data_IF_194775997571
#
_entry.id   IF_194775997571
#
_cell.length_a   1.000
_cell.length_b   1.000
_cell.length_c   1.000
_cell.angle_alpha   90.00
_cell.angle_beta   90.00
_cell.angle_gamma   90.00
#
_symmetry.space_group_name_H-M   'P 1'
#
loop_
_entity.id
_entity.type
_entity.pdbx_description
1 polymer ?
#
# COMPACT_ATOMS: atom_id res chain seq x y z
N UNK A 1 16.55 -0.34 13.20
CA UNK A 1 16.32 0.21 14.63
C UNK A 1 14.69 0.39 15.07
N UNK A 2 14.30 0.36 16.01
CA UNK A 2 12.96 0.37 17.11
C UNK A 2 12.80 1.94 16.59
N UNK A 3 11.59 1.88 16.41
CA UNK A 3 11.27 3.53 16.49
C UNK A 3 9.93 3.13 17.24
N UNK A 4 9.58 3.90 18.46
CA UNK A 4 8.53 3.92 19.42
C UNK A 4 7.29 5.26 18.78
N UNK A 5 6.11 5.01 18.67
CA UNK A 5 5.16 5.83 18.17
C UNK A 5 4.00 5.75 19.18
N UNK A 6 3.95 7.07 19.84
CA UNK A 6 3.36 7.69 20.51
C UNK A 6 1.62 8.20 19.64
N UNK A 7 0.31 7.47 19.96
CA UNK A 7 -0.46 8.19 19.37
C UNK A 7 -1.23 8.78 20.71
N UNK A 8 -1.34 10.34 20.54
CA UNK A 8 -2.36 10.77 21.48
C UNK A 8 -3.28 10.80 21.15
N UNK A 9 -4.48 11.13 22.33
CA UNK A 9 -6.06 11.69 22.36
C UNK A 9 -6.55 10.82 21.68
N UNK A 10 -6.32 9.31 21.52
CA UNK A 10 -7.21 8.61 21.13
C UNK A 10 -8.53 7.89 22.20
N UNK A 11 -10.00 8.58 21.13
CA UNK A 11 -11.00 8.14 22.18
C UNK A 11 -10.94 6.14 22.93
N UNK A 12 -11.33 6.48 23.82
CA UNK A 12 -11.75 5.60 25.10
C UNK A 12 -12.48 4.76 23.78
N UNK A 13 -13.25 4.77 23.42
CA UNK A 13 -14.62 3.59 22.78
C UNK A 13 -13.42 3.19 21.40
N UNK A 14 -12.68 4.10 20.49
CA UNK A 14 -11.69 3.19 19.74
C UNK A 14 -10.50 2.53 20.02
N UNK A 15 -9.84 2.65 21.33
CA UNK A 15 -8.82 1.80 21.96
C UNK A 15 -9.55 0.56 22.28
N UNK A 16 -10.92 0.80 22.56
CA UNK A 16 -11.67 -0.75 23.01
C UNK A 16 -11.57 -1.48 21.88
N UNK A 17 -12.56 -0.89 20.96
CA UNK A 17 -12.56 -1.46 19.73
C UNK A 17 -11.40 -2.38 18.98
N UNK A 18 -10.51 -1.51 19.28
CA UNK A 18 -9.24 -2.04 18.33
C UNK A 18 -8.44 -3.16 19.07
N UNK A 19 -8.67 -3.31 20.66
CA UNK A 19 -8.41 -4.36 21.75
C UNK A 19 -9.04 -5.48 21.51
N UNK A 20 -10.32 -5.20 21.10
CA UNK A 20 -11.24 -6.24 20.90
C UNK A 20 -10.93 -6.99 19.33
N UNK A 21 -10.82 -6.54 18.46
CA UNK A 21 -9.69 -6.85 17.46
C UNK A 21 -9.16 -7.49 16.96
N UNK A 22 -7.71 -7.33 17.92
CA UNK A 22 -6.86 -7.69 18.50
C UNK A 22 -6.48 -9.09 18.87
N UNK A 23 -8.01 -9.28 20.47
CA UNK A 23 -7.68 -9.95 21.04
C UNK A 23 -8.59 -10.89 20.14
N UNK A 24 -9.35 -10.95 19.37
CA UNK A 24 -10.05 -11.66 18.35
C UNK A 24 -9.26 -12.52 17.12
N UNK A 25 -8.02 -11.91 16.44
CA UNK A 25 -6.64 -11.90 16.06
C UNK A 25 -5.70 -12.81 16.81
N UNK A 26 -6.15 -13.27 18.39
CA UNK A 26 -5.09 -14.00 19.24
C UNK A 26 -3.77 -13.00 19.45
N UNK A 27 -3.77 -11.80 19.08
CA UNK A 27 -2.39 -11.14 19.08
C UNK A 27 -2.65 -9.84 19.92
N UNK A 28 -1.76 -9.78 20.42
CA UNK A 28 -1.60 -7.98 21.61
C UNK A 28 -1.97 -6.73 20.53
N UNK A 29 -2.53 -5.74 21.42
CA UNK A 29 -2.81 -4.81 20.56
C UNK A 29 -1.55 -3.80 20.14
N UNK A 30 -0.32 -4.09 20.56
CA UNK A 30 1.00 -3.50 20.30
C UNK A 30 1.14 -4.05 18.74
N UNK A 31 1.14 -5.66 18.59
CA UNK A 31 1.23 -6.55 17.01
C UNK A 31 0.70 -5.94 16.30
N UNK A 32 -1.04 -6.06 16.50
CA UNK A 32 -2.62 -5.52 15.83
C UNK A 32 -1.76 -4.38 15.21
N UNK A 33 -1.78 -3.36 15.67
CA UNK A 33 -1.51 -1.89 15.64
C UNK A 33 -0.19 -1.98 14.82
N UNK A 34 1.17 -2.52 14.96
CA UNK A 34 2.05 -2.76 14.12
C UNK A 34 2.14 -3.15 12.78
N UNK A 35 0.86 -4.23 12.86
CA UNK A 35 0.76 -5.20 11.15
C UNK A 35 -0.31 -3.69 10.46
N UNK A 36 -0.98 -3.36 11.50
CA UNK A 36 -2.00 -2.46 10.25
C UNK A 36 -1.19 -1.11 10.06
N UNK A 37 -0.19 -0.65 10.25
CA UNK A 37 0.58 0.32 10.24
C UNK A 37 1.48 -0.39 9.34
N UNK A 38 1.75 -1.20 9.47
CA UNK A 38 2.63 -1.79 8.10
C UNK A 38 1.77 -1.78 6.79
N UNK A 39 0.63 -2.45 7.10
CA UNK A 39 -0.79 -2.42 5.45
C UNK A 39 -0.95 -1.43 5.13
N UNK A 40 -0.87 -0.47 6.27
CA UNK A 40 -1.28 0.88 5.61
C UNK A 40 0.07 1.85 5.04
N UNK A 41 1.20 1.14 5.15
CA UNK A 41 2.80 2.16 4.46
C UNK A 41 2.69 0.93 3.15
N UNK A 42 2.26 -0.32 3.46
CA UNK A 42 2.44 -1.14 1.95
C UNK A 42 1.37 -0.57 1.30
N UNK A 43 0.41 0.12 1.29
CA UNK A 43 -0.73 0.73 0.30
C UNK A 43 -0.17 1.74 0.19
N UNK A 44 0.62 2.21 -0.77
CA UNK A 44 0.47 3.81 -0.76
C UNK A 44 -0.78 4.23 -1.76
N UNK A 45 -0.83 5.50 -1.66
CA UNK A 45 -1.92 6.07 -2.05
C UNK A 45 -1.55 6.08 -3.47
N UNK A 46 -2.79 6.43 -4.07
CA UNK A 46 -3.72 6.36 -5.80
C UNK A 46 -2.00 7.46 -6.32
N UNK A 47 -2.42 8.20 -5.64
CA UNK A 47 -1.48 9.52 -5.80
C UNK A 47 0.29 8.92 -6.34
N UNK A 48 0.60 8.83 -5.26
CA UNK A 48 2.17 8.46 -4.86
C UNK A 48 1.90 7.16 -5.70
N UNK A 49 0.94 5.94 -6.32
CA UNK A 49 1.27 4.95 -7.15
C UNK A 49 1.68 5.81 -8.19
N UNK A 50 0.56 7.05 -8.49
CA UNK A 50 0.50 7.60 -10.32
C UNK A 50 1.78 8.05 -10.49
N UNK A 51 1.90 8.83 -9.05
CA UNK A 51 3.64 9.40 -9.27
C UNK A 51 4.92 8.63 -9.08
N UNK A 52 4.84 7.34 -8.73
CA UNK A 52 5.65 6.14 -8.80
C UNK A 52 5.62 5.92 -10.45
N UNK A 53 4.82 5.48 -11.32
CA UNK A 53 4.71 5.02 -12.33
C UNK A 53 5.25 6.02 -13.45
N UNK A 54 4.79 7.22 -13.58
CA UNK A 54 5.27 8.59 -14.08
C UNK A 54 6.94 8.43 -13.92
N UNK A 55 7.13 8.67 -12.66
CA UNK A 55 8.89 8.67 -12.49
C UNK A 55 9.35 6.77 -13.14
N UNK A 56 9.06 5.99 -13.38
CA UNK A 56 9.31 4.99 -13.52
C UNK A 56 9.18 4.68 -15.46
N UNK A 57 7.96 5.47 -15.95
CA UNK A 57 7.96 5.42 -17.33
C UNK A 57 9.12 6.51 -17.52
N UNK A 58 9.55 7.51 -16.98
CA UNK A 58 10.47 8.20 -17.41
C UNK A 58 11.51 7.97 -17.02
N UNK A 59 11.94 7.18 -16.43
CA UNK A 59 13.32 6.71 -16.37
C UNK A 59 13.52 5.49 -17.32
N UNK A 60 12.68 4.73 -17.62
CA UNK A 60 12.53 3.50 -18.90
C UNK A 60 12.91 4.21 -20.32
N UNK A 61 14.10 4.43 -20.66
CA UNK A 61 14.26 4.15 -21.85
C UNK A 61 13.83 3.68 -23.49
N UNK A 62 12.74 2.80 -23.14
CA UNK A 62 12.14 2.16 -24.21
C UNK A 62 10.47 2.64 -24.27
N UNK A 63 10.28 3.39 -25.62
CA UNK A 63 9.25 4.00 -25.47
C UNK A 63 8.05 3.02 -26.50
N UNK A 64 7.17 2.78 -26.98
CA UNK A 64 6.74 1.77 -27.28
C UNK A 64 5.27 2.48 -27.75
N UNK A 65 5.02 2.74 -29.00
CA UNK A 65 4.12 3.53 -29.57
C UNK A 65 2.53 2.59 -29.24
N UNK A 66 1.48 3.72 -29.20
CA UNK A 66 -0.04 3.10 -29.14
C UNK A 66 -0.45 2.05 -30.53
N UNK A 67 -0.15 2.69 -31.80
CA UNK A 67 0.31 1.30 -33.09
C UNK A 67 1.01 0.20 -32.59
N UNK A 68 2.32 -0.07 -32.18
CA UNK A 68 3.38 -0.95 -32.29
C UNK A 68 2.49 -1.59 -30.88
N UNK A 69 1.21 -1.26 -29.78
CA UNK A 69 1.07 -2.26 -28.56
C UNK A 69 -0.04 -2.61 -29.56
N UNK A 70 -0.60 -2.13 -30.29
CA UNK A 70 -1.86 -2.97 -30.86
C UNK A 70 -1.32 -3.85 -32.14
N UNK A 71 -0.40 -3.70 -33.01
CA UNK A 71 0.56 -4.87 -33.59
C UNK A 71 1.15 -6.09 -32.90
N UNK A 72 1.07 -5.54 -31.80
CA UNK A 72 2.12 -6.95 -31.05
C UNK A 72 0.39 -7.59 -30.40
N UNK A 73 -0.02 -6.97 -29.69
CA UNK A 73 -1.78 -7.36 -29.49
C UNK A 73 -2.39 -8.50 -30.05
N UNK A 74 -2.10 -7.82 -32.01
CA UNK A 74 -3.17 -8.36 -32.99
C UNK A 74 -1.90 -9.54 -33.61
N UNK A 75 -1.08 -9.64 -33.36
CA UNK A 75 0.04 -10.48 -33.90
C UNK A 75 -0.38 -12.00 -32.58
N UNK A 76 -0.54 -11.79 -31.55
CA UNK A 76 -0.59 -12.90 -30.58
C UNK A 76 -2.53 -13.45 -30.68
N UNK A 77 -2.86 -12.97 -31.49
CA UNK A 77 -4.22 -13.32 -31.42
C UNK A 77 -4.56 -14.16 -32.65
N UNK A 78 -3.32 -14.58 -33.25
CA UNK A 78 -3.26 -15.17 -35.01
C UNK A 78 -2.54 -16.42 -34.38
#
# INVERSE_FOLDING_TARGET
MAVQITIRDVPEKVRNELAGRAASQGKSMQEFLRSELERLAARPSIEMWLEQARSRKQASRTKISAAQILKYRDADRR
#
